data_IF_330319617146
#
_entry.id   IF_330319617146
#
_cell.length_a   1.000
_cell.length_b   1.000
_cell.length_c   1.000
_cell.angle_alpha   90.00
_cell.angle_beta   90.00
_cell.angle_gamma   90.00
#
_symmetry.space_group_name_H-M   'P 1'
#
loop_
_entity.id
_entity.type
_entity.pdbx_description
1 polymer ?
#
# COMPACT_ATOMS: atom_id res chain seq x y z
N UNK A 1 -14.51 -47.65 -7.56
CA UNK A 1 -14.15 -46.51 -8.51
C UNK A 1 -14.45 -45.14 -9.28
N UNK A 2 -15.79 -44.32 -8.62
CA UNK A 2 -15.33 -43.25 -8.82
C UNK A 2 -14.68 -42.07 -7.70
N UNK A 3 -14.07 -43.17 -6.25
CA UNK A 3 -13.06 -42.01 -5.67
C UNK A 3 -11.79 -41.80 -6.58
N UNK A 4 -11.68 -42.75 -7.00
CA UNK A 4 -9.96 -42.32 -7.29
C UNK A 4 -10.12 -41.21 -8.50
N UNK A 5 -11.25 -40.83 -8.92
CA UNK A 5 -11.39 -40.17 -10.50
C UNK A 5 -11.51 -38.68 -10.01
N UNK A 6 -12.34 -38.55 -8.56
CA UNK A 6 -12.12 -37.44 -8.02
C UNK A 6 -11.21 -37.26 -7.09
N UNK A 7 -10.31 -38.03 -7.01
CA UNK A 7 -8.84 -37.51 -6.15
C UNK A 7 -7.97 -36.86 -7.18
N UNK A 8 -7.65 -37.89 -8.29
CA UNK A 8 -7.00 -37.26 -9.70
C UNK A 8 -7.37 -36.29 -10.16
N UNK A 9 -8.68 -35.37 -10.61
CA UNK A 9 -9.22 -34.45 -10.77
C UNK A 9 -8.99 -33.19 -9.10
N UNK A 10 -9.00 -33.38 -7.93
CA UNK A 10 -8.20 -32.64 -7.07
C UNK A 10 -7.33 -32.25 -7.20
N UNK A 11 -6.38 -33.46 -7.18
CA UNK A 11 -5.07 -32.99 -7.30
C UNK A 11 -4.41 -32.42 -8.58
N UNK A 12 -4.91 -32.78 -9.96
CA UNK A 12 -4.57 -32.09 -11.26
C UNK A 12 -5.35 -30.29 -10.61
N UNK A 13 -6.29 -30.25 -10.18
CA UNK A 13 -6.44 -28.60 -9.31
C UNK A 13 -5.77 -28.14 -8.65
N UNK A 14 -5.13 -28.85 -7.69
CA UNK A 14 -3.99 -28.75 -6.90
C UNK A 14 -3.22 -28.18 -6.93
N UNK A 15 -2.58 -28.59 -8.18
CA UNK A 15 -1.14 -28.54 -8.73
C UNK A 15 -1.86 -27.28 -10.25
N UNK A 16 -2.79 -26.97 -10.91
CA UNK A 16 -2.91 -26.02 -11.40
C UNK A 16 -2.85 -24.86 -11.27
N UNK A 17 -4.11 -24.46 -10.04
CA UNK A 17 -3.93 -23.95 -8.73
C UNK A 17 -3.32 -22.97 -7.81
N UNK A 18 -2.07 -23.30 -7.32
CA UNK A 18 -1.39 -23.16 -6.67
C UNK A 18 -2.43 -21.96 -5.83
N UNK A 19 -2.42 -22.21 -4.57
CA UNK A 19 -3.05 -21.29 -3.99
C UNK A 19 -1.88 -20.45 -3.46
N UNK A 20 -1.63 -19.14 -3.75
CA UNK A 20 -1.15 -17.92 -3.61
C UNK A 20 -0.35 -17.55 -1.68
N UNK A 21 0.38 -18.31 -1.32
CA UNK A 21 1.18 -17.92 -0.24
C UNK A 21 1.16 -17.24 0.37
N UNK A 22 0.53 -16.82 1.87
CA UNK A 22 0.74 -15.55 2.18
C UNK A 22 1.74 -15.13 2.00
N UNK A 23 1.87 -13.46 1.81
CA UNK A 23 3.16 -12.73 1.52
C UNK A 23 4.15 -12.65 2.49
N UNK A 24 5.36 -13.41 2.29
CA UNK A 24 6.01 -13.18 4.13
C UNK A 24 6.21 -11.78 3.89
N UNK A 25 6.17 -12.04 5.24
CA UNK A 25 6.69 -10.09 5.70
C UNK A 25 7.62 -9.73 5.60
N UNK A 26 7.68 -9.00 4.75
CA UNK A 26 9.04 -8.66 4.56
C UNK A 26 9.52 -7.49 5.93
N UNK A 27 10.62 -7.59 6.18
CA UNK A 27 11.49 -7.11 7.38
C UNK A 27 10.92 -5.42 7.55
N UNK A 28 10.80 -4.83 8.53
CA UNK A 28 10.84 -3.30 8.52
C UNK A 28 12.04 -2.71 8.16
N UNK A 29 11.82 -2.01 7.09
CA UNK A 29 12.69 -1.58 6.49
C UNK A 29 13.85 -0.45 7.60
N UNK A 30 15.12 -0.50 7.05
CA UNK A 30 15.58 0.66 8.14
C UNK A 30 15.42 2.15 8.66
N UNK A 31 14.93 2.70 6.97
CA UNK A 31 14.63 3.55 7.61
C UNK A 31 12.47 4.01 8.32
N UNK A 32 12.24 2.93 7.68
CA UNK A 32 10.45 3.13 8.05
C UNK A 32 10.36 3.06 9.37
N UNK A 33 10.17 4.58 10.01
CA UNK A 33 9.61 4.86 11.58
C UNK A 33 8.17 5.07 11.76
N UNK A 34 8.09 4.76 12.35
CA UNK A 34 6.13 5.52 13.35
C UNK A 34 5.85 6.55 12.84
N UNK A 35 6.55 7.42 12.67
CA UNK A 35 6.23 9.11 12.12
C UNK A 35 6.49 9.22 10.69
N UNK A 36 6.95 8.09 9.63
CA UNK A 36 6.83 7.96 8.53
C UNK A 36 5.71 7.25 8.23
N UNK A 37 4.92 6.08 8.95
CA UNK A 37 3.83 5.69 8.26
C UNK A 37 2.61 6.28 9.04
N UNK A 38 2.89 7.79 10.54
CA UNK A 38 1.62 8.46 10.55
C UNK A 38 1.53 9.74 9.34
N UNK A 39 2.92 10.19 8.85
CA UNK A 39 2.53 11.15 7.54
C UNK A 39 2.74 10.40 5.98
N UNK A 40 2.66 8.69 6.21
CA UNK A 40 1.78 8.40 4.78
C UNK A 40 0.49 8.35 4.78
N UNK A 41 0.00 8.01 6.34
CA UNK A 41 -1.59 7.82 6.54
C UNK A 41 -2.31 9.41 6.18
N UNK A 42 -1.61 10.31 6.71
CA UNK A 42 -1.83 11.93 6.24
C UNK A 42 -2.18 11.83 5.15
N UNK A 43 -1.00 11.34 4.40
CA UNK A 43 -0.90 11.84 2.94
C UNK A 43 -1.88 11.07 2.05
N UNK A 44 -1.40 9.84 2.21
CA UNK A 44 -3.26 8.98 2.03
C UNK A 44 -4.61 9.69 1.75
N UNK A 45 -4.44 10.48 3.18
CA UNK A 45 -5.93 10.61 3.81
C UNK A 45 -6.20 12.03 2.45
N UNK A 46 -5.45 12.69 2.48
CA UNK A 46 -4.85 14.15 1.56
C UNK A 46 -5.11 13.87 0.05
N UNK A 47 -4.69 12.92 -0.24
CA UNK A 47 -4.52 12.53 -1.54
C UNK A 47 -6.35 12.39 -2.39
N UNK A 48 -7.03 11.46 -1.19
CA UNK A 48 -8.48 11.78 -2.03
C UNK A 48 -9.22 12.51 -2.15
N UNK A 49 -9.17 13.26 -1.40
CA UNK A 49 -10.12 14.51 -2.15
C UNK A 49 -9.45 15.37 -2.98
N UNK A 50 -8.56 15.37 -2.86
CA UNK A 50 -7.54 16.09 -4.00
C UNK A 50 -7.80 15.60 -5.27
N UNK A 51 -8.20 14.24 -5.57
CA UNK A 51 -7.85 13.31 -6.62
C UNK A 51 -9.72 13.88 -6.83
N UNK A 52 -10.63 13.55 -6.28
CA UNK A 52 -12.12 13.83 -6.06
C UNK A 52 -12.20 15.54 -6.17
N UNK A 53 -11.86 16.36 -5.99
CA UNK A 53 -11.92 17.31 -6.00
C UNK A 53 -12.16 18.47 -7.17
N UNK A 54 -11.54 17.76 -8.22
CA UNK A 54 -12.06 18.02 -10.05
C UNK A 54 -13.17 18.71 -10.10
N UNK A 55 -13.10 20.09 -10.50
CA UNK A 55 -14.22 20.77 -11.07
C UNK A 55 -15.19 21.30 -9.83
N UNK A 56 -14.18 20.89 -8.52
CA UNK A 56 -15.24 21.82 -7.15
C UNK A 56 -14.43 23.20 -7.18
N UNK A 57 -15.04 23.73 -6.54
CA UNK A 57 -14.46 25.24 -5.81
C UNK A 57 -13.48 24.73 -4.70
N UNK A 58 -13.08 24.06 -4.36
CA UNK A 58 -12.33 23.35 -3.28
C UNK A 58 -11.27 22.74 -3.83
N UNK A 59 -10.94 22.53 -5.32
CA UNK A 59 -9.70 21.85 -5.81
C UNK A 59 -8.41 22.10 -5.54
N UNK A 60 -8.56 23.72 -5.54
CA UNK A 60 -6.88 23.89 -4.96
C UNK A 60 -6.83 23.74 -3.38
N UNK A 61 -7.39 24.29 -2.75
CA UNK A 61 -7.29 23.80 -1.20
C UNK A 61 -7.07 22.38 -1.16
N UNK A 62 -7.85 21.51 -1.59
CA UNK A 62 -7.73 20.26 -1.60
C UNK A 62 -6.20 19.43 -2.06
N UNK A 63 -5.23 20.56 -3.22
CA UNK A 63 -4.40 20.30 -3.67
C UNK A 63 -3.16 20.78 -3.00
N UNK A 64 -3.45 21.84 -2.43
CA UNK A 64 -2.45 22.41 -1.56
C UNK A 64 -2.20 21.75 0.16
N UNK A 65 -3.50 20.71 0.34
CA UNK A 65 -3.25 19.89 1.74
C UNK A 65 -2.24 18.87 1.27
N UNK A 66 -3.09 18.03 0.01
CA UNK A 66 -2.23 17.22 -0.48
C UNK A 66 -0.72 17.43 -0.47
N UNK A 67 -0.59 18.32 -1.51
CA UNK A 67 0.89 18.86 -1.66
C UNK A 67 1.99 19.03 -0.11
N UNK A 68 1.18 19.96 0.51
CA UNK A 68 2.03 19.62 2.16
C UNK A 68 1.83 18.71 2.82
N UNK A 69 0.98 17.93 2.92
CA UNK A 69 1.58 16.35 3.40
C UNK A 69 2.65 15.52 2.68
N UNK A 70 2.33 16.18 1.24
CA UNK A 70 3.52 15.09 0.48
C UNK A 70 5.15 15.38 0.91
N UNK A 71 5.41 16.78 1.04
CA UNK A 71 6.06 17.72 1.37
C UNK A 71 6.86 16.95 2.87
N UNK A 72 5.98 16.80 3.80
CA UNK A 72 6.35 16.76 5.00
C UNK A 72 6.65 14.86 5.03
N UNK A 73 5.84 13.93 4.38
CA UNK A 73 6.21 12.43 3.76
C UNK A 73 7.67 12.58 3.09
N UNK A 74 8.20 13.71 2.34
CA UNK A 74 8.82 13.40 1.48
C UNK A 74 10.28 13.98 2.31
N UNK A 75 9.82 14.65 3.50
CA UNK A 75 11.25 15.15 3.98
C UNK A 75 11.70 14.77 5.08
N UNK A 76 10.49 13.82 5.49
CA UNK A 76 10.64 12.71 6.80
C UNK A 76 11.97 11.20 6.14
N UNK A 77 11.21 10.65 4.99
CA UNK A 77 11.69 9.87 4.28
C UNK A 77 13.56 10.07 4.28
N UNK A 78 13.48 11.48 4.05
CA UNK A 78 15.17 11.98 3.19
C UNK A 78 15.91 11.90 4.54
N UNK A 79 15.07 12.86 5.60
CA UNK A 79 15.60 12.42 7.21
C UNK A 79 16.25 11.21 7.56
N UNK A 80 15.31 10.33 7.50
CA UNK A 80 15.46 9.07 8.34
C UNK A 80 16.43 8.16 7.77
N UNK A 81 16.26 8.75 6.11
CA UNK A 81 17.37 7.39 5.08
C UNK A 81 18.78 8.47 5.55
N UNK A 82 18.92 9.35 6.03
CA UNK A 82 20.18 10.04 6.57
C UNK A 82 21.48 9.57 7.34
N UNK A 83 20.02 9.44 8.55
CA UNK A 83 20.24 9.21 9.44
C UNK A 83 20.74 7.88 10.17
N UNK A 84 20.53 6.91 9.21
CA UNK A 84 21.00 5.20 8.98
C UNK A 84 22.04 5.20 8.09
#
# INVERSE_FOLDING_TARGET
MATRLMADITSACDASMTKVGGRRRRGAVYWWTSEIANLRRSCLRARRPAQRARGRPNADACRASYASARRFLRAAIKSSKRLC
#
